data_IF_195303406148
#
_entry.id   IF_195303406148
#
_cell.length_a   1.000
_cell.length_b   1.000
_cell.length_c   1.000
_cell.angle_alpha   90.00
_cell.angle_beta   90.00
_cell.angle_gamma   90.00
#
_symmetry.space_group_name_H-M   'P 1'
#
loop_
_entity.id
_entity.type
_entity.pdbx_description
1 polymer ?
#
# COMPACT_ATOMS: atom_id res chain seq x y z
N UNK A 1 -69.59 -56.02 -25.89
CA UNK A 1 -70.45 -56.92 -26.61
C UNK A 1 -71.36 -56.91 -26.11
N UNK A 2 -72.67 -56.43 -27.00
CA UNK A 2 -74.07 -57.29 -27.26
C UNK A 2 -74.52 -56.46 -28.53
N UNK A 3 -74.56 -57.15 -29.54
CA UNK A 3 -75.74 -57.40 -30.46
C UNK A 3 -77.00 -56.79 -30.35
N UNK A 4 -77.35 -56.18 -31.43
CA UNK A 4 -78.72 -55.33 -31.96
C UNK A 4 -78.75 -56.65 -33.26
N UNK A 5 -79.87 -56.72 -32.89
CA UNK A 5 -80.14 -57.77 -34.26
C UNK A 5 -81.77 -56.81 -34.73
N UNK A 6 -81.35 -57.38 -36.42
CA UNK A 6 -82.18 -56.30 -37.22
C UNK A 6 -83.83 -57.13 -37.59
N UNK A 7 -84.68 -56.77 -37.17
CA UNK A 7 -86.09 -57.39 -37.54
C UNK A 7 -85.94 -56.91 -38.96
N UNK A 8 -86.41 -58.01 -39.54
CA UNK A 8 -86.68 -58.34 -41.73
C UNK A 8 -88.03 -58.12 -41.16
N UNK A 9 -88.83 -57.41 -41.94
CA UNK A 9 -90.26 -57.21 -41.82
C UNK A 9 -90.43 -58.92 -42.71
N UNK A 10 -91.33 -59.61 -42.43
CA UNK A 10 -91.46 -60.35 -43.80
C UNK A 10 -92.90 -60.42 -44.51
N UNK A 11 -92.74 -60.10 -45.40
CA UNK A 11 -93.80 -59.96 -46.63
C UNK A 11 -94.76 -60.77 -46.69
N UNK A 12 -95.70 -61.37 -47.60
CA UNK A 12 -96.16 -62.54 -47.90
C UNK A 12 -96.19 -62.32 -49.60
N UNK A 13 -96.48 -63.55 -49.80
CA UNK A 13 -96.14 -64.22 -51.63
C UNK A 13 -96.87 -63.50 -52.07
N UNK A 14 -96.50 -62.79 -53.59
CA UNK A 14 -97.23 -62.26 -54.25
C UNK A 14 -98.52 -63.46 -55.30
N UNK A 15 -98.35 -64.69 -55.46
CA UNK A 15 -98.90 -65.76 -55.99
C UNK A 15 -100.73 -65.50 -55.72
N UNK A 16 -101.58 -65.60 -56.36
CA UNK A 16 -102.88 -65.85 -56.22
C UNK A 16 -103.18 -66.92 -55.44
N UNK A 17 -103.92 -66.66 -54.39
CA UNK A 17 -104.37 -67.69 -52.79
C UNK A 17 -103.28 -68.35 -52.67
N UNK A 18 -101.66 -67.51 -52.11
CA UNK A 18 -100.63 -68.21 -51.52
C UNK A 18 -100.23 -67.00 -50.64
N UNK A 19 -100.70 -67.85 -48.99
CA UNK A 19 -100.38 -66.72 -47.71
C UNK A 19 -98.77 -67.15 -47.27
N UNK A 20 -97.95 -67.90 -47.97
CA UNK A 20 -96.96 -67.99 -47.46
C UNK A 20 -95.70 -66.75 -47.37
N UNK A 21 -94.87 -66.68 -46.71
CA UNK A 21 -94.12 -65.85 -46.26
C UNK A 21 -92.70 -65.52 -47.48
N UNK A 22 -92.73 -64.81 -48.26
CA UNK A 22 -91.64 -64.76 -49.42
C UNK A 22 -90.33 -64.89 -48.98
N UNK A 23 -89.62 -65.54 -49.49
CA UNK A 23 -88.28 -66.11 -49.63
C UNK A 23 -87.52 -64.88 -48.73
N UNK A 24 -86.88 -65.29 -48.11
CA UNK A 24 -85.70 -64.35 -47.21
C UNK A 24 -84.59 -63.82 -48.65
N UNK A 25 -84.29 -62.45 -48.01
CA UNK A 25 -83.07 -62.07 -49.31
C UNK A 25 -81.81 -61.87 -48.88
N UNK A 26 -81.24 -62.58 -49.31
CA UNK A 26 -79.48 -62.50 -49.68
C UNK A 26 -79.13 -61.38 -48.49
N UNK A 27 -78.27 -61.48 -47.64
CA UNK A 27 -77.43 -60.35 -46.82
C UNK A 27 -76.51 -59.07 -47.69
N UNK A 28 -76.80 -58.60 -48.43
CA UNK A 28 -76.30 -57.61 -49.47
C UNK A 28 -76.60 -57.25 -50.45
N UNK A 29 -77.29 -56.04 -50.55
CA UNK A 29 -77.54 -54.81 -51.81
C UNK A 29 -78.52 -55.27 -53.26
N UNK A 30 -79.70 -56.01 -52.82
CA UNK A 30 -80.77 -55.97 -53.58
C UNK A 30 -82.06 -55.70 -53.41
N UNK A 31 -82.97 -56.10 -54.50
CA UNK A 31 -84.43 -55.15 -54.20
C UNK A 31 -84.80 -57.03 -53.49
N UNK A 32 -85.73 -56.68 -52.44
CA UNK A 32 -86.61 -57.88 -52.01
C UNK A 32 -87.11 -59.05 -52.40
N UNK A 33 -86.90 -60.08 -52.55
CA UNK A 33 -87.82 -60.91 -53.08
C UNK A 33 -89.12 -61.06 -53.19
N UNK A 34 -90.33 -61.12 -54.25
CA UNK A 34 -91.46 -61.20 -53.92
C UNK A 34 -92.71 -62.24 -54.19
N UNK A 35 -91.79 -63.29 -54.04
CA UNK A 35 -92.53 -64.97 -54.26
C UNK A 35 -91.56 -65.44 -53.08
N UNK A 36 -92.40 -66.88 -52.51
CA UNK A 36 -91.84 -67.84 -51.52
C UNK A 36 -90.79 -68.78 -52.59
N UNK A 37 -90.59 -69.66 -51.98
CA UNK A 37 -89.45 -70.33 -52.71
C UNK A 37 -89.56 -71.59 -53.01
N UNK A 38 -91.17 -71.64 -53.81
CA UNK A 38 -91.53 -72.17 -54.62
C UNK A 38 -91.14 -72.06 -56.27
N UNK A 39 -91.40 -73.10 -56.38
CA UNK A 39 -90.37 -72.95 -58.54
C UNK A 39 -92.03 -72.34 -59.17
N UNK A 40 -92.92 -72.77 -58.84
CA UNK A 40 -94.35 -72.38 -59.87
C UNK A 40 -94.84 -70.87 -59.58
N UNK A 41 -94.22 -70.67 -58.30
CA UNK A 41 -94.53 -69.03 -57.79
C UNK A 41 -93.64 -68.16 -58.49
N UNK A 42 -93.53 -67.56 -59.20
CA UNK A 42 -92.67 -66.44 -60.35
C UNK A 42 -93.65 -65.47 -61.08
N UNK A 43 -93.83 -64.18 -61.26
CA UNK A 43 -94.42 -63.33 -62.12
C UNK A 43 -95.09 -64.22 -63.44
N UNK A 44 -94.76 -64.79 -63.94
CA UNK A 44 -94.99 -65.77 -65.34
C UNK A 44 -96.26 -66.49 -64.97
N UNK A 45 -96.01 -67.45 -63.97
CA UNK A 45 -97.15 -68.10 -63.73
C UNK A 45 -98.41 -67.18 -62.95
N UNK A 46 -97.76 -66.73 -62.14
CA UNK A 46 -98.92 -65.25 -60.98
C UNK A 46 -99.97 -64.78 -62.51
N UNK A 47 -99.29 -64.45 -63.60
CA UNK A 47 -100.03 -63.42 -64.56
C UNK A 47 -100.86 -64.71 -65.90
N UNK A 48 -99.98 -66.27 -65.88
CA UNK A 48 -101.16 -67.24 -66.37
C UNK A 48 -102.75 -67.49 -65.33
N UNK A 49 -102.41 -67.80 -64.41
CA UNK A 49 -103.40 -68.16 -63.46
C UNK A 49 -104.35 -66.45 -63.23
N UNK A 50 -103.69 -66.01 -62.75
CA UNK A 50 -104.84 -64.43 -63.20
C UNK A 50 -105.98 -64.43 -64.84
N UNK A 51 -105.04 -65.23 -65.80
CA UNK A 51 -105.57 -65.04 -66.39
C UNK A 51 -106.65 -66.03 -66.81
N UNK A 52 -106.49 -67.12 -66.32
CA UNK A 52 -107.31 -68.31 -66.10
C UNK A 52 -108.72 -67.97 -65.56
N UNK A 53 -108.01 -67.05 -64.28
CA UNK A 53 -109.48 -66.54 -63.26
C UNK A 53 -110.16 -65.52 -63.98
N UNK A 54 -109.84 -65.12 -65.13
CA UNK A 54 -110.93 -63.99 -65.78
C UNK A 54 -111.65 -64.78 -67.04
N UNK A 55 -110.74 -65.89 -67.39
CA UNK A 55 -111.23 -66.76 -68.54
C UNK A 55 -112.50 -67.47 -67.80
N UNK A 56 -111.93 -68.15 -66.65
CA UNK A 56 -113.50 -68.95 -65.97
C UNK A 56 -114.10 -67.77 -65.81
N UNK A 57 -114.54 -66.21 -65.87
CA UNK A 57 -115.89 -66.31 -65.10
C UNK A 57 -116.70 -65.42 -66.45
N UNK A 58 -116.08 -65.56 -67.84
CA UNK A 58 -116.99 -65.13 -68.96
C UNK A 58 -117.46 -66.02 -70.16
N UNK A 59 -118.17 -66.66 -69.71
CA UNK A 59 -119.18 -67.31 -70.59
C UNK A 59 -120.48 -67.61 -70.37
N UNK A 60 -121.76 -67.61 -71.09
CA UNK A 60 -122.74 -67.85 -71.43
C UNK A 60 -123.68 -66.86 -71.39
N UNK A 61 -124.68 -66.38 -72.57
CA UNK A 61 -125.60 -65.09 -73.25
C UNK A 61 -125.83 -65.59 -74.37
N UNK A 62 -127.01 -65.93 -74.91
CA UNK A 62 -127.45 -66.21 -76.52
C UNK A 62 -126.96 -67.62 -76.92
N UNK A 63 -128.21 -68.46 -77.79
CA UNK A 63 -129.59 -68.44 -77.76
C UNK A 63 -129.74 -68.27 -79.63
N UNK A 64 -130.75 -69.10 -79.74
CA UNK A 64 -131.46 -69.34 -81.26
C UNK A 64 -130.85 -70.68 -82.08
N UNK A 65 -132.02 -70.78 -82.97
CA UNK A 65 -133.19 -71.58 -83.61
C UNK A 65 -133.50 -72.81 -84.45
N UNK A 66 -134.26 -73.65 -84.30
CA UNK A 66 -135.57 -73.56 -84.97
C UNK A 66 -135.81 -73.58 -86.18
N UNK A 67 -137.14 -74.81 -86.83
CA UNK A 67 -137.36 -74.98 -88.17
C UNK A 67 -139.07 -75.52 -87.89
N UNK A 68 -139.95 -74.58 -88.11
CA UNK A 68 -141.41 -74.72 -88.86
C UNK A 68 -142.47 -75.35 -88.84
N UNK A 69 -143.57 -74.70 -88.67
CA UNK A 69 -144.42 -73.97 -89.49
C UNK A 69 -145.64 -73.61 -89.24
N UNK A 70 -146.81 -72.60 -89.25
CA UNK A 70 -146.64 -71.83 -90.41
C UNK A 70 -147.57 -70.53 -89.86
N UNK A 71 -146.97 -69.30 -91.08
CA UNK A 71 -147.96 -68.05 -90.83
C UNK A 71 -147.91 -67.13 -89.80
N UNK A 72 -147.74 -67.41 -88.84
CA UNK A 72 -147.40 -66.64 -87.63
C UNK A 72 -146.22 -65.72 -87.52
N UNK A 73 -145.25 -66.25 -88.23
CA UNK A 73 -143.86 -65.33 -88.23
C UNK A 73 -143.82 -63.84 -89.23
N UNK A 74 -145.08 -64.10 -89.68
CA UNK A 74 -145.09 -62.71 -90.20
C UNK A 74 -145.36 -61.11 -88.82
N UNK A 75 -146.05 -61.59 -88.26
CA UNK A 75 -146.58 -60.43 -87.02
C UNK A 75 -145.28 -60.42 -85.78
N UNK A 76 -144.42 -61.59 -85.79
CA UNK A 76 -143.71 -61.79 -84.48
C UNK A 76 -142.77 -60.56 -84.79
N UNK A 77 -141.71 -60.80 -85.78
CA UNK A 77 -141.08 -59.38 -86.88
C UNK A 77 -141.22 -57.90 -86.73
N UNK A 78 -142.43 -57.55 -86.72
CA UNK A 78 -142.41 -56.68 -86.46
C UNK A 78 -142.72 -55.97 -84.96
N UNK A 79 -143.24 -56.52 -84.25
CA UNK A 79 -142.76 -56.63 -82.58
C UNK A 79 -141.59 -56.49 -82.09
N UNK A 80 -140.70 -57.56 -82.68
CA UNK A 80 -139.24 -57.70 -82.20
C UNK A 80 -138.76 -56.08 -82.73
N UNK A 81 -139.20 -55.84 -84.04
CA UNK A 81 -138.33 -54.26 -84.50
C UNK A 81 -138.86 -53.01 -83.49
N UNK A 82 -140.17 -53.43 -83.41
CA UNK A 82 -140.44 -51.75 -82.00
C UNK A 82 -139.72 -52.29 -81.19
N UNK A 83 -139.87 -53.24 -79.95
CA UNK A 83 -139.19 -53.50 -78.86
C UNK A 83 -137.64 -53.11 -79.13
N UNK A 84 -136.89 -53.43 -80.33
CA UNK A 84 -135.35 -53.00 -80.41
C UNK A 84 -135.30 -51.87 -80.53
N UNK A 85 -136.22 -50.51 -81.13
CA UNK A 85 -136.60 -49.43 -81.29
C UNK A 85 -136.67 -48.45 -79.73
N UNK A 86 -137.55 -49.39 -78.91
CA UNK A 86 -138.20 -48.82 -77.70
C UNK A 86 -136.84 -48.96 -76.91
N UNK A 87 -136.07 -50.17 -76.85
CA UNK A 87 -135.04 -50.44 -75.91
C UNK A 87 -133.99 -49.29 -76.49
N UNK A 88 -133.14 -49.14 -77.68
CA UNK A 88 -132.22 -48.00 -78.22
C UNK A 88 -133.18 -46.62 -77.34
N UNK A 89 -134.61 -46.46 -77.85
CA UNK A 89 -134.86 -45.31 -77.12
C UNK A 89 -134.66 -45.33 -75.81
N UNK A 90 -135.16 -46.00 -74.74
CA UNK A 90 -135.06 -46.19 -73.61
C UNK A 90 -133.60 -45.99 -73.09
N UNK A 91 -132.28 -46.54 -73.52
CA UNK A 91 -130.70 -46.19 -73.60
C UNK A 91 -130.24 -45.18 -73.91
N UNK A 92 -130.93 -44.68 -75.23
CA UNK A 92 -130.78 -43.01 -75.38
C UNK A 92 -131.32 -41.83 -74.25
N UNK A 93 -132.85 -42.55 -73.55
CA UNK A 93 -133.02 -41.42 -72.71
C UNK A 93 -132.10 -41.88 -71.48
N UNK A 94 -131.85 -43.04 -71.03
CA UNK A 94 -131.13 -43.06 -69.65
C UNK A 94 -129.50 -42.73 -69.76
N UNK A 95 -128.90 -42.59 -70.55
CA UNK A 95 -127.38 -42.03 -71.23
C UNK A 95 -127.12 -40.55 -71.69
N UNK A 96 -128.31 -40.24 -72.27
CA UNK A 96 -128.15 -38.35 -72.72
C UNK A 96 -128.41 -37.89 -71.31
N UNK A 97 -129.33 -37.95 -70.27
CA UNK A 97 -128.91 -37.36 -68.78
C UNK A 97 -127.86 -37.58 -68.21
N UNK A 98 -126.80 -38.55 -68.76
CA UNK A 98 -125.77 -39.33 -67.75
C UNK A 98 -124.28 -38.23 -68.93
N UNK A 99 -124.61 -37.80 -70.18
CA UNK A 99 -123.49 -37.40 -70.73
C UNK A 99 -123.88 -35.80 -70.62
N UNK A 100 -125.12 -35.52 -70.03
CA UNK A 100 -125.54 -34.38 -70.51
C UNK A 100 -125.09 -33.78 -68.93
N UNK A 101 -125.10 -34.42 -67.69
CA UNK A 101 -124.53 -34.66 -66.37
C UNK A 101 -122.85 -33.98 -67.13
N UNK A 102 -122.03 -34.96 -67.60
CA UNK A 102 -120.34 -34.99 -67.68
C UNK A 102 -120.11 -34.17 -68.51
N UNK A 103 -120.94 -33.14 -69.61
CA UNK A 103 -120.79 -32.01 -70.27
C UNK A 103 -121.56 -31.12 -69.18
N UNK A 104 -122.24 -31.24 -68.39
CA UNK A 104 -122.30 -29.80 -67.45
C UNK A 104 -121.03 -29.68 -66.23
N UNK A 105 -120.83 -31.40 -65.95
CA UNK A 105 -119.76 -30.88 -64.67
C UNK A 105 -118.38 -30.52 -65.68
N UNK A 106 -117.99 -31.05 -66.91
CA UNK A 106 -116.84 -30.39 -67.91
C UNK A 106 -116.72 -29.41 -68.62
N UNK A 107 -118.02 -28.78 -68.67
CA UNK A 107 -118.54 -27.41 -69.01
C UNK A 107 -118.78 -26.71 -67.46
N UNK A 108 -118.47 -27.01 -66.37
CA UNK A 108 -118.72 -26.33 -65.14
C UNK A 108 -117.81 -25.34 -65.27
N UNK A 109 -117.04 -24.07 -66.06
CA UNK A 109 -116.78 -23.06 -65.78
C UNK A 109 -116.19 -22.50 -64.28
N UNK A 110 -116.87 -22.69 -64.03
CA UNK A 110 -116.74 -22.01 -61.88
C UNK A 110 -116.17 -23.01 -61.57
N UNK A 111 -116.61 -24.39 -61.39
CA UNK A 111 -115.80 -25.49 -60.55
C UNK A 111 -114.59 -25.64 -61.54
N UNK A 112 -114.10 -25.45 -62.53
CA UNK A 112 -112.48 -25.28 -63.53
C UNK A 112 -111.83 -24.37 -62.69
N UNK A 113 -112.05 -23.10 -62.44
CA UNK A 113 -112.18 -21.48 -62.46
C UNK A 113 -111.57 -22.17 -60.78
N UNK A 114 -112.28 -22.30 -59.74
CA UNK A 114 -111.92 -22.89 -58.71
C UNK A 114 -110.71 -23.78 -57.98
N UNK A 115 -110.64 -24.58 -59.19
CA UNK A 115 -109.83 -25.40 -59.06
C UNK A 115 -108.81 -25.06 -59.58
N UNK A 116 -108.28 -24.29 -60.59
CA UNK A 116 -107.60 -23.63 -61.30
C UNK A 116 -107.02 -22.84 -59.65
N UNK A 117 -107.67 -21.90 -59.27
CA UNK A 117 -107.61 -21.12 -58.25
C UNK A 117 -106.92 -21.69 -56.73
N UNK A 118 -107.47 -22.91 -56.58
CA UNK A 118 -106.99 -23.80 -55.23
C UNK A 118 -105.71 -24.37 -55.66
N UNK A 119 -105.36 -24.96 -56.89
CA UNK A 119 -104.11 -24.99 -57.98
C UNK A 119 -102.66 -24.33 -57.75
N UNK A 120 -103.34 -23.16 -58.86
CA UNK A 120 -102.38 -21.94 -58.08
C UNK A 120 -102.52 -21.15 -56.90
N UNK A 121 -103.42 -21.13 -55.78
CA UNK A 121 -103.01 -20.83 -54.44
C UNK A 121 -101.63 -21.93 -54.01
N UNK A 122 -102.41 -23.10 -54.17
CA UNK A 122 -101.04 -23.98 -53.18
C UNK A 122 -99.77 -24.08 -54.16
N UNK A 123 -99.61 -23.75 -55.47
CA UNK A 123 -98.45 -23.37 -55.84
C UNK A 123 -97.60 -22.30 -55.31
N UNK A 124 -98.50 -21.73 -55.57
CA UNK A 124 -98.25 -20.10 -54.89
C UNK A 124 -97.49 -19.97 -53.15
N UNK A 125 -98.16 -20.86 -52.32
CA UNK A 125 -98.11 -21.51 -51.14
C UNK A 125 -96.96 -22.64 -51.23
N UNK A 126 -96.88 -23.07 -52.14
CA UNK A 126 -95.37 -23.85 -52.14
C UNK A 126 -94.14 -23.03 -52.45
N UNK A 127 -94.18 -21.91 -53.62
CA UNK A 127 -93.20 -21.10 -53.93
C UNK A 127 -92.86 -20.28 -52.42
N UNK A 128 -94.00 -19.80 -52.02
CA UNK A 128 -93.61 -18.97 -50.77
C UNK A 128 -92.78 -19.52 -49.99
N UNK A 129 -93.36 -21.05 -49.64
CA UNK A 129 -92.62 -21.82 -48.67
C UNK A 129 -91.33 -22.32 -49.02
N UNK A 130 -90.94 -22.05 -50.59
CA UNK A 130 -89.96 -22.68 -50.87
C UNK A 130 -88.63 -21.49 -50.61
N UNK A 131 -89.32 -20.21 -51.20
CA UNK A 131 -88.55 -18.96 -51.32
C UNK A 131 -88.10 -18.97 -49.59
N UNK A 132 -89.22 -19.03 -48.61
CA UNK A 132 -88.67 -19.07 -47.27
C UNK A 132 -88.03 -19.84 -46.76
N UNK A 133 -87.50 -21.21 -46.75
CA UNK A 133 -86.31 -22.31 -46.59
C UNK A 133 -85.27 -21.64 -46.98
N UNK A 134 -85.28 -21.15 -48.72
CA UNK A 134 -84.10 -20.43 -49.14
C UNK A 134 -83.60 -19.50 -48.66
N UNK A 135 -84.09 -17.96 -47.92
CA UNK A 135 -84.24 -17.33 -47.49
C UNK A 135 -83.56 -17.78 -46.22
N UNK A 136 -84.47 -18.68 -45.10
CA UNK A 136 -83.48 -19.14 -43.85
C UNK A 136 -82.35 -19.49 -44.19
N UNK A 137 -81.99 -20.76 -45.40
CA UNK A 137 -81.01 -21.47 -45.77
C UNK A 137 -80.03 -19.77 -45.87
N UNK A 138 -79.95 -19.32 -46.75
CA UNK A 138 -79.00 -18.37 -47.23
C UNK A 138 -78.73 -17.29 -45.77
N UNK A 139 -79.51 -17.02 -44.92
CA UNK A 139 -79.17 -16.31 -43.64
C UNK A 139 -78.88 -16.97 -42.81
N UNK A 140 -78.64 -18.38 -42.69
CA UNK A 140 -77.38 -19.17 -41.94
C UNK A 140 -76.60 -19.41 -42.69
N UNK A 141 -75.95 -19.66 -43.61
CA UNK A 141 -74.93 -19.73 -44.16
C UNK A 141 -74.37 -18.71 -44.05
N UNK A 142 -74.78 -17.00 -44.06
CA UNK A 142 -74.68 -16.22 -43.97
C UNK A 142 -73.85 -15.15 -42.57
N UNK A 143 -74.86 -16.11 -41.58
CA UNK A 143 -74.26 -16.37 -40.16
C UNK A 143 -73.08 -17.45 -39.91
N UNK A 144 -73.00 -18.19 -40.22
CA UNK A 144 -72.18 -19.23 -40.44
C UNK A 144 -70.60 -19.00 -40.44
N UNK A 145 -70.98 -18.27 -42.04
CA UNK A 145 -69.54 -17.35 -42.61
C UNK A 145 -68.85 -16.56 -41.74
N UNK A 146 -69.95 -15.22 -41.39
CA UNK A 146 -69.85 -14.56 -39.96
C UNK A 146 -69.08 -14.60 -39.08
N UNK A 147 -69.47 -15.68 -38.50
CA UNK A 147 -69.44 -16.76 -36.95
C UNK A 147 -67.84 -17.45 -37.43
N UNK A 148 -67.58 -17.58 -38.48
CA UNK A 148 -66.49 -18.67 -39.12
C UNK A 148 -64.89 -17.14 -39.50
N UNK A 149 -65.42 -16.49 -40.08
CA UNK A 149 -64.71 -14.97 -40.10
C UNK A 149 -64.54 -14.15 -38.69
N UNK A 150 -65.08 -14.26 -37.92
CA UNK A 150 -65.02 -13.79 -36.15
C UNK A 150 -64.14 -14.81 -35.60
N UNK A 151 -64.23 -15.94 -35.96
CA UNK A 151 -63.28 -17.04 -35.38
C UNK A 151 -61.88 -17.12 -36.16
N UNK A 152 -61.85 -16.77 -37.26
CA UNK A 152 -60.52 -17.06 -37.60
C UNK A 152 -59.60 -15.56 -37.72
N UNK A 153 -60.89 -14.54 -37.40
CA UNK A 153 -60.06 -12.85 -36.90
C UNK A 153 -59.47 -13.21 -35.43
N UNK A 154 -60.43 -14.07 -34.55
CA UNK A 154 -60.03 -14.21 -33.00
C UNK A 154 -58.34 -15.22 -33.01
N UNK A 155 -58.93 -15.79 -33.42
CA UNK A 155 -57.39 -16.93 -33.67
C UNK A 155 -56.37 -16.04 -34.21
N UNK A 156 -56.17 -15.31 -35.37
CA UNK A 156 -55.06 -14.58 -35.94
C UNK A 156 -54.62 -13.46 -34.52
N UNK A 157 -55.53 -13.05 -34.10
CA UNK A 157 -55.02 -11.59 -32.98
C UNK A 157 -54.57 -12.61 -31.74
N UNK A 158 -55.26 -13.72 -31.20
CA UNK A 158 -54.28 -14.27 -30.46
C UNK A 158 -53.08 -15.14 -31.02
N UNK A 159 -53.17 -15.19 -32.12
CA UNK A 159 -51.49 -15.72 -32.97
C UNK A 159 -50.52 -14.56 -32.61
N UNK A 160 -51.07 -13.47 -33.03
CA UNK A 160 -50.10 -12.23 -32.76
C UNK A 160 -49.97 -11.79 -31.60
N UNK A 161 -50.82 -11.69 -30.66
CA UNK A 161 -50.77 -11.82 -29.23
C UNK A 161 -49.44 -12.59 -28.44
N UNK A 162 -49.54 -13.67 -29.04
CA UNK A 162 -48.43 -15.06 -28.64
C UNK A 162 -47.21 -15.00 -29.05
N UNK A 163 -46.87 -14.35 -29.99
CA UNK A 163 -45.98 -13.71 -31.45
C UNK A 163 -45.31 -12.61 -30.69
N UNK A 164 -46.04 -11.28 -29.84
CA UNK A 164 -45.77 -10.35 -29.10
C UNK A 164 -45.10 -11.07 -27.92
N UNK A 165 -45.91 -11.07 -27.04
CA UNK A 165 -45.52 -11.95 -25.79
C UNK A 165 -44.08 -12.72 -25.42
N UNK A 166 -44.10 -14.04 -26.54
CA UNK A 166 -42.94 -14.45 -27.12
C UNK A 166 -41.17 -13.31 -27.59
N UNK A 167 -41.84 -12.45 -28.49
CA UNK A 167 -40.39 -11.54 -28.18
C UNK A 167 -40.29 -10.64 -26.87
N UNK A 168 -41.09 -10.08 -26.39
CA UNK A 168 -41.36 -9.20 -25.29
C UNK A 168 -40.24 -10.24 -24.53
N UNK A 169 -41.33 -11.46 -24.07
CA UNK A 169 -40.19 -12.39 -22.80
C UNK A 169 -38.61 -12.49 -23.73
N UNK A 170 -38.13 -12.75 -24.57
CA UNK A 170 -36.91 -12.98 -25.32
C UNK A 170 -35.81 -12.18 -25.33
N UNK A 171 -36.64 -10.52 -25.56
CA UNK A 171 -35.79 -9.37 -25.27
C UNK A 171 -35.22 -9.07 -23.36
N UNK A 172 -36.80 -9.55 -22.83
CA UNK A 172 -36.55 -9.59 -21.18
C UNK A 172 -35.53 -10.44 -20.67
N UNK A 173 -35.40 -11.62 -21.34
CA UNK A 173 -34.54 -12.79 -21.15
C UNK A 173 -33.21 -12.52 -21.52
N UNK A 174 -32.82 -11.61 -22.36
CA UNK A 174 -32.00 -11.46 -23.26
C UNK A 174 -31.05 -10.12 -22.20
N UNK A 175 -31.81 -9.03 -21.85
CA UNK A 175 -31.78 -8.27 -20.96
C UNK A 175 -31.36 -8.61 -19.83
N UNK A 176 -32.06 -9.62 -19.24
CA UNK A 176 -31.96 -10.32 -17.59
C UNK A 176 -30.32 -11.29 -17.68
N UNK A 177 -30.40 -11.54 -18.84
CA UNK A 177 -28.71 -12.38 -19.00
C UNK A 177 -27.64 -11.27 -18.90
N UNK A 178 -27.77 -10.28 -19.47
CA UNK A 178 -26.85 -9.11 -20.04
C UNK A 178 -26.83 -8.58 -18.75
N UNK A 179 -27.81 -8.25 -17.34
CA UNK A 179 -27.27 -7.98 -16.19
C UNK A 179 -27.00 -8.68 -15.06
N UNK A 180 -26.83 -10.08 -15.43
CA UNK A 180 -25.88 -11.33 -14.72
C UNK A 180 -24.85 -11.34 -14.93
N UNK A 181 -24.79 -11.26 -16.16
CA UNK A 181 -23.28 -11.26 -16.93
C UNK A 181 -22.54 -10.07 -16.20
N UNK A 182 -22.92 -8.81 -16.55
CA UNK A 182 -22.36 -7.35 -16.14
C UNK A 182 -22.15 -7.94 -14.35
N UNK A 183 -23.22 -8.04 -13.54
CA UNK A 183 -22.79 -8.56 -12.30
C UNK A 183 -21.99 -8.99 -11.58
N UNK A 184 -21.78 -10.50 -12.41
CA UNK A 184 -20.76 -11.49 -12.16
C UNK A 184 -19.16 -10.62 -12.79
N UNK A 185 -19.46 -9.84 -13.46
CA UNK A 185 -17.82 -8.82 -14.00
C UNK A 185 -17.74 -8.24 -12.96
N UNK A 186 -18.38 -7.53 -13.08
CA UNK A 186 -18.33 -6.45 -11.69
C UNK A 186 -18.20 -6.94 -10.07
N UNK A 187 -18.46 -8.39 -9.71
CA UNK A 187 -18.05 -9.22 -8.67
C UNK A 187 -16.61 -9.36 -8.72
N UNK A 188 -16.05 -10.24 -9.87
CA UNK A 188 -14.68 -10.68 -10.11
C UNK A 188 -14.00 -9.32 -9.99
N UNK A 189 -13.97 -7.99 -11.17
CA UNK A 189 -13.14 -7.00 -10.55
C UNK A 189 -13.51 -6.19 -9.27
N UNK A 190 -14.39 -6.09 -8.47
CA UNK A 190 -14.41 -6.09 -6.98
C UNK A 190 -13.22 -7.03 -5.75
N UNK A 191 -13.62 -8.42 -6.38
CA UNK A 191 -13.01 -9.48 -5.91
C UNK A 191 -11.67 -9.37 -5.80
N UNK A 192 -11.21 -9.04 -7.25
CA UNK A 192 -9.67 -8.48 -7.84
C UNK A 192 -8.84 -7.09 -7.02
N UNK A 193 -9.82 -6.12 -7.18
CA UNK A 193 -9.04 -4.93 -6.22
C UNK A 193 -9.15 -5.05 -4.75
N UNK A 194 -10.34 -5.69 -3.81
CA UNK A 194 -9.80 -6.19 -2.99
C UNK A 194 -8.51 -7.44 -2.32
N UNK A 195 -8.46 -7.65 -3.40
CA UNK A 195 -7.10 -8.49 -2.98
C UNK A 195 -5.74 -8.03 -3.61
N UNK A 196 -5.93 -7.24 -4.48
CA UNK A 196 -5.02 -5.93 -4.60
C UNK A 196 -4.84 -4.97 -3.14
N UNK A 197 -5.57 -4.57 -2.93
CA UNK A 197 -5.65 -3.53 -1.89
C UNK A 197 -5.60 -4.37 -0.26
N UNK A 198 -5.96 -5.65 -0.24
CA UNK A 198 -5.25 -6.39 0.80
C UNK A 198 -3.62 -6.61 1.18
N UNK A 199 -2.96 -7.05 -0.38
CA UNK A 199 -1.94 -7.10 -0.87
C UNK A 199 -0.99 -5.78 -0.64
N UNK A 200 -1.49 -5.02 -0.77
CA UNK A 200 -0.88 -3.79 -0.92
C UNK A 200 -0.98 -3.20 0.22
N UNK A 201 -1.65 -3.25 1.10
CA UNK A 201 -2.06 -2.99 2.45
C UNK A 201 -1.03 -3.97 3.53
N UNK A 202 -0.86 -5.43 2.88
CA UNK A 202 0.52 -5.76 3.83
C UNK A 202 1.71 -5.23 3.55
N UNK A 203 2.03 -5.24 2.30
CA UNK A 203 3.17 -4.56 1.68
C UNK A 203 3.82 -3.61 2.54
N UNK A 204 2.97 -2.40 2.41
CA UNK A 204 2.77 -1.01 3.32
C UNK A 204 2.94 -1.23 4.80
N UNK A 205 2.41 -2.38 5.37
CA UNK A 205 2.96 -2.45 6.87
C UNK A 205 4.01 -2.93 7.09
N UNK A 206 4.39 -4.17 6.07
CA UNK A 206 5.49 -4.83 5.81
C UNK A 206 7.23 -3.54 5.85
N UNK A 207 6.91 -2.78 4.64
CA UNK A 207 7.87 -1.71 4.40
C UNK A 207 7.87 -0.63 6.19
N UNK A 208 6.93 -0.70 6.54
CA UNK A 208 6.37 0.40 7.79
C UNK A 208 7.17 -0.32 8.65
N UNK A 209 7.38 -1.45 8.98
CA UNK A 209 7.86 -2.09 9.91
C UNK A 209 9.29 -2.26 9.76
N UNK A 210 9.82 -2.28 8.58
CA UNK A 210 11.10 -2.17 8.27
C UNK A 210 11.80 -0.87 7.81
N UNK A 211 11.16 0.06 8.08
CA UNK A 211 11.72 1.23 8.56
C UNK A 211 11.93 1.55 10.08
N UNK A 212 10.95 1.07 10.68
CA UNK A 212 10.96 0.99 12.07
C UNK A 212 12.10 0.56 12.84
N UNK A 213 12.51 -0.47 11.89
CA UNK A 213 13.77 -1.14 12.60
C UNK A 213 15.00 -0.97 12.14
N UNK A 214 14.71 -0.28 11.22
CA UNK A 214 15.80 0.32 10.43
C UNK A 214 16.55 1.83 11.50
N UNK A 215 15.70 2.35 11.79
CA UNK A 215 15.48 4.06 13.00
C UNK A 215 16.11 3.43 13.95
N UNK A 216 15.36 2.51 14.56
CA UNK A 216 16.06 2.00 15.56
C UNK A 216 17.14 1.44 16.08
N UNK A 217 17.57 0.90 14.82
CA UNK A 217 19.11 0.72 14.59
C UNK A 217 20.32 1.87 14.80
N UNK A 218 19.49 2.84 13.58
CA UNK A 218 20.40 3.94 13.66
C UNK A 218 20.08 4.74 14.91
N UNK A 219 19.46 4.65 15.72
CA UNK A 219 19.18 5.56 16.56
C UNK A 219 20.40 4.96 17.59
N UNK A 220 20.00 3.43 18.15
CA UNK A 220 21.43 2.62 18.87
C UNK A 220 22.79 3.03 18.58
N UNK A 221 22.91 3.12 17.00
CA UNK A 221 24.25 3.05 16.58
C UNK A 221 24.91 4.72 17.09
N UNK A 222 24.18 5.66 16.64
CA UNK A 222 24.26 7.18 17.15
C UNK A 222 24.46 7.13 18.89
N UNK A 223 23.44 6.44 19.67
CA UNK A 223 23.37 6.40 20.85
C UNK A 223 24.74 5.84 21.41
N UNK A 224 25.76 4.67 20.58
CA UNK A 224 27.12 3.92 20.88
C UNK A 224 27.70 4.83 20.43
N UNK A 225 27.73 5.74 19.07
CA UNK A 225 28.71 6.38 18.43
C UNK A 225 28.95 7.90 19.28
N UNK A 226 27.75 8.44 20.23
CA UNK A 226 27.63 9.58 20.90
C UNK A 226 28.39 9.07 22.64
N UNK A 227 28.89 7.82 23.35
CA UNK A 227 28.94 7.27 24.20
C UNK A 227 30.67 7.50 24.07
N UNK A 228 30.71 6.76 22.89
CA UNK A 228 32.74 6.50 22.62
C UNK A 228 32.94 8.15 22.24
N UNK A 229 32.37 8.87 22.06
CA UNK A 229 33.08 10.48 21.29
C UNK A 229 33.29 10.98 22.91
N UNK A 230 31.86 11.05 23.60
CA UNK A 230 32.06 11.08 24.73
C UNK A 230 33.13 10.82 25.90
N UNK A 231 33.54 9.56 25.47
CA UNK A 231 34.54 9.16 26.51
C UNK A 231 35.94 9.43 25.73
N UNK A 232 35.89 9.66 24.56
CA UNK A 232 36.99 10.25 23.77
C UNK A 232 37.64 11.72 24.54
N UNK A 233 36.75 12.14 24.31
CA UNK A 233 36.43 13.55 24.82
C UNK A 233 37.18 13.68 26.43
N UNK A 234 36.71 12.96 27.11
CA UNK A 234 36.97 12.85 28.69
C UNK A 234 38.58 12.56 29.09
N UNK A 235 38.70 11.81 28.03
CA UNK A 235 40.25 11.04 27.79
C UNK A 235 41.36 11.94 27.36
N UNK A 236 40.94 12.63 26.40
CA UNK A 236 42.03 13.90 26.24
C UNK A 236 41.62 15.07 27.05
N UNK A 237 40.37 15.46 27.49
CA UNK A 237 40.70 16.19 29.17
C UNK A 237 41.61 15.67 30.25
N UNK A 238 41.29 14.65 30.38
CA UNK A 238 42.69 14.05 31.29
C UNK A 238 44.08 14.16 31.01
N UNK A 239 44.11 13.85 29.53
CA UNK A 239 45.69 14.32 29.17
C UNK A 239 46.03 14.94 28.93
N UNK A 240 45.19 16.04 28.72
CA UNK A 240 45.44 17.76 28.97
C UNK A 240 45.74 18.05 30.46
N UNK A 241 45.03 17.86 31.19
CA UNK A 241 45.24 17.63 32.30
C UNK A 241 46.11 17.47 32.89
N UNK A 242 46.84 16.39 32.87
CA UNK A 242 48.02 15.88 33.12
C UNK A 242 49.31 16.34 32.69
N UNK A 243 49.21 16.54 30.89
CA UNK A 243 50.06 17.47 30.41
C UNK A 243 50.21 19.13 31.11
N UNK A 244 49.57 19.58 31.29
CA UNK A 244 49.57 20.92 31.94
C UNK A 244 49.70 20.78 33.45
N UNK A 245 49.79 19.92 34.45
CA UNK A 245 50.44 19.77 35.41
C UNK A 245 51.90 19.53 35.17
N UNK A 246 52.12 18.58 34.68
CA UNK A 246 53.60 18.14 33.92
C UNK A 246 54.43 19.49 33.95
N UNK A 247 53.80 20.28 32.98
CA UNK A 247 54.77 21.63 32.39
C UNK A 247 54.86 22.63 33.80
N UNK A 248 53.45 22.63 34.21
CA UNK A 248 53.52 23.93 35.62
C UNK A 248 55.13 23.17 36.53
N UNK A 249 54.66 21.95 37.07
CA UNK A 249 55.90 21.41 38.00
C UNK A 249 57.47 21.59 36.83
N UNK A 250 57.49 21.25 35.93
CA UNK A 250 58.84 21.39 34.56
C UNK A 250 59.08 23.04 34.87
N UNK A 251 58.39 23.95 34.81
CA UNK A 251 58.59 25.30 34.73
C UNK A 251 58.61 25.84 36.76
N UNK A 252 58.18 25.38 37.70
CA UNK A 252 58.61 25.59 38.77
C UNK A 252 59.92 24.87 39.21
N UNK A 253 60.06 23.44 38.65
CA UNK A 253 62.04 23.22 38.54
C UNK A 253 62.81 23.90 37.93
N UNK A 254 62.57 24.28 36.74
CA UNK A 254 63.35 25.34 36.31
C UNK A 254 63.76 26.54 36.93
N UNK A 255 62.39 27.07 37.43
CA UNK A 255 62.44 28.66 37.95
C UNK A 255 63.46 28.41 39.43
N UNK A 256 63.29 27.06 39.76
CA UNK A 256 64.17 26.83 41.33
C UNK A 256 65.08 26.38 40.58
N UNK A 257 65.73 25.89 39.74
CA UNK A 257 67.22 25.83 38.92
C UNK A 257 67.72 27.06 38.87
N UNK A 258 66.86 28.07 38.54
CA UNK A 258 67.90 29.50 37.91
C UNK A 258 67.83 30.41 38.96
N UNK A 259 66.91 30.06 40.36
CA UNK A 259 67.25 30.59 41.59
C UNK A 259 68.53 30.44 42.32
N UNK A 260 68.72 28.94 42.36
CA UNK A 260 70.22 28.31 42.67
C UNK A 260 71.53 28.55 41.65
N UNK A 261 71.18 28.81 40.62
CA UNK A 261 72.47 29.11 39.58
C UNK A 261 72.38 30.58 40.28
N UNK A 262 71.35 31.92 40.15
CA UNK A 262 71.80 32.62 40.48
C UNK A 262 72.61 33.07 42.12
N UNK A 263 71.90 32.19 42.74
CA UNK A 263 72.23 32.02 44.11
C UNK A 263 74.04 31.77 44.30
N UNK A 264 74.27 31.22 43.61
CA UNK A 264 75.48 30.54 43.15
C UNK A 264 76.53 31.25 42.60
N UNK A 265 76.19 31.89 41.49
CA UNK A 265 77.06 33.28 41.08
C UNK A 265 76.93 34.11 42.46
N UNK A 266 76.06 34.56 42.62
CA UNK A 266 76.14 35.63 44.02
C UNK A 266 77.02 35.18 44.80
N UNK A 267 77.15 33.82 45.49
CA UNK A 267 78.79 33.08 45.98
C UNK A 267 79.46 33.41 45.16
N UNK A 268 79.89 33.19 44.07
CA UNK A 268 81.18 32.72 43.31
C UNK A 268 81.43 34.32 43.41
N UNK A 269 81.20 35.38 43.00
CA UNK A 269 81.19 37.08 43.37
C UNK A 269 81.25 37.40 44.11
N UNK A 270 81.14 37.12 45.85
CA UNK A 270 81.15 37.47 47.14
C UNK A 270 82.59 36.47 47.45
N UNK A 271 82.80 35.50 46.96
CA UNK A 271 84.14 34.73 47.34
C UNK A 271 85.44 35.10 46.21
N UNK A 272 85.35 35.93 44.93
CA UNK A 272 85.98 36.54 44.35
C UNK A 272 86.65 38.08 44.89
N UNK A 273 85.35 38.46 45.55
CA UNK A 273 85.37 40.18 46.04
C UNK A 273 86.17 39.80 47.38
N UNK A 274 86.09 38.84 47.94
CA UNK A 274 86.83 38.30 49.66
C UNK A 274 88.28 37.74 49.17
N UNK A 275 88.07 37.36 48.07
CA UNK A 275 89.93 36.83 47.63
C UNK A 275 90.83 38.06 47.01
N UNK A 276 89.88 39.16 46.49
CA UNK A 276 90.80 40.06 45.44
C UNK A 276 91.06 40.72 47.38
N UNK A 277 90.14 41.08 47.76
CA UNK A 277 90.42 42.07 49.15
C UNK A 277 91.12 41.41 49.91
N UNK A 278 91.28 40.23 50.24
CA UNK A 278 92.33 39.28 51.12
C UNK A 278 93.84 39.92 50.14
N UNK A 279 93.99 39.52 48.93
CA UNK A 279 94.89 40.23 47.84
C UNK A 279 95.75 41.14 48.45
N UNK A 280 94.40 42.43 48.40
CA UNK A 280 95.16 43.76 48.52
C UNK A 280 95.50 43.81 50.06
N UNK A 281 94.78 43.44 51.45
CA UNK A 281 95.26 43.50 52.26
C UNK A 281 96.80 42.56 52.69
N UNK A 282 97.20 41.58 51.81
CA UNK A 282 98.33 40.85 52.44
C UNK A 282 99.45 42.04 50.84
N UNK A 283 99.25 42.41 49.67
CA UNK A 283 100.31 43.16 49.68
C UNK A 283 100.36 44.90 50.21
N UNK A 284 99.36 45.16 51.09
CA UNK A 284 99.45 46.11 51.86
C UNK A 284 100.24 45.58 52.95
N UNK A 285 100.06 44.50 53.91
CA UNK A 285 100.71 44.06 54.17
C UNK A 285 102.15 44.15 54.30
N UNK A 286 102.96 43.39 53.20
CA UNK A 286 104.17 43.47 52.51
C UNK A 286 105.11 44.63 52.42
N UNK A 287 104.12 45.93 51.72
CA UNK A 287 104.48 46.96 51.50
C UNK A 287 104.65 47.79 53.16
N UNK A 288 103.95 47.31 54.37
CA UNK A 288 104.36 47.79 55.62
C UNK A 288 105.68 47.34 56.26
N UNK A 289 105.69 45.59 56.10
CA UNK A 289 107.00 45.10 56.38
C UNK A 289 108.24 45.76 55.23
N UNK A 290 108.13 46.28 54.00
CA UNK A 290 108.95 46.67 53.26
C UNK A 290 109.58 47.95 54.14
N UNK A 291 108.69 49.12 54.41
CA UNK A 291 108.53 50.25 55.47
C UNK A 291 109.25 49.48 56.53
N UNK A 292 109.02 49.10 57.29
CA UNK A 292 109.71 48.51 58.40
C UNK A 292 110.99 48.08 58.19
N UNK A 293 111.15 47.02 57.33
CA UNK A 293 112.82 46.90 57.15
C UNK A 293 113.38 47.92 56.77
N UNK A 294 112.94 49.09 55.89
CA UNK A 294 113.81 50.23 55.87
C UNK A 294 114.18 51.35 56.90
N UNK A 295 112.77 51.19 58.11
CA UNK A 295 112.98 52.39 59.03
C UNK A 295 113.87 51.47 59.91
N UNK A 296 113.79 49.97 60.24
CA UNK A 296 115.00 49.27 60.69
C UNK A 296 116.62 49.43 60.41
N UNK A 297 116.44 49.58 58.83
CA UNK A 297 117.62 49.93 58.16
C UNK A 297 118.60 50.93 58.79
N UNK A 298 117.10 52.24 58.55
CA UNK A 298 117.35 53.25 58.83
C UNK A 298 118.13 53.91 60.26
N UNK A 299 117.20 53.18 61.23
CA UNK A 299 117.46 53.44 62.70
C UNK A 299 119.04 52.35 63.18
N UNK A 300 119.65 50.84 62.55
CA UNK A 300 120.56 50.17 62.60
C UNK A 300 121.91 51.48 61.61
N UNK A 301 121.95 51.94 60.75
CA UNK A 301 122.65 53.18 60.24
C UNK A 301 122.48 54.18 61.37
N UNK A 302 121.45 54.98 61.80
CA UNK A 302 121.17 55.86 63.12
C UNK A 302 122.37 55.23 64.01
N UNK A 303 121.89 53.99 64.46
CA UNK A 303 123.17 53.18 65.31
C UNK A 303 124.41 52.95 65.27
N UNK A 304 124.49 52.93 64.26
CA UNK A 304 126.25 52.88 63.67
C UNK A 304 127.41 53.83 64.15
N UNK A 305 126.11 55.22 63.11
CA UNK A 305 126.54 56.53 63.40
C UNK A 305 127.00 56.94 64.87
N UNK A 306 125.62 56.90 66.03
CA UNK A 306 125.94 57.04 67.08
C UNK A 306 126.97 56.61 67.92
N UNK A 307 127.21 54.68 67.40
CA UNK A 307 128.17 54.34 67.93
C UNK A 307 129.59 54.88 67.78
N UNK A 308 130.08 54.95 66.55
CA UNK A 308 130.79 55.55 65.94
C UNK A 308 131.00 56.90 66.55
N UNK A 309 130.07 58.03 66.66
CA UNK A 309 130.25 59.22 67.19
C UNK A 309 130.76 59.30 68.70
N UNK A 310 130.02 58.20 69.39
CA UNK A 310 130.66 57.73 71.35
C UNK A 310 131.95 56.75 70.87
N UNK A 311 132.60 56.64 69.83
CA UNK A 311 133.86 55.77 69.88
C UNK A 311 134.69 56.73 69.52
N UNK A 312 134.04 57.71 68.64
CA UNK A 312 135.42 59.19 68.00
C UNK A 312 135.39 60.18 69.59
N UNK A 313 133.93 60.28 70.54
CA UNK A 313 134.36 61.55 71.76
C UNK A 313 135.20 60.43 72.68
N UNK A 314 134.70 59.23 72.64
CA UNK A 314 135.61 58.13 74.10
C UNK A 314 137.25 58.62 73.45
N UNK A 315 137.53 58.35 71.95
CA UNK A 315 138.71 58.86 71.72
C UNK A 315 139.16 59.77 71.84
N UNK A 316 138.52 61.02 71.93
CA UNK A 316 138.71 62.06 72.02
C UNK A 316 138.87 62.74 73.78
N UNK A 317 137.76 62.43 74.41
CA UNK A 317 138.16 61.94 76.37
C UNK A 317 139.37 61.71 76.51
N UNK A 318 140.21 60.20 75.85
CA UNK A 318 141.22 59.56 76.24
C UNK A 318 142.31 60.57 75.71
N UNK A 319 141.96 61.19 74.28
CA UNK A 319 143.26 62.05 73.91
C UNK A 319 143.28 63.15 74.82
N UNK A 320 142.47 63.95 75.29
CA UNK A 320 142.66 64.96 76.28
C UNK A 320 142.76 64.51 77.89
N UNK A 321 142.39 63.07 78.09
CA UNK A 321 142.45 62.59 79.15
C UNK A 321 144.88 62.22 79.41
N UNK A 322 144.99 61.63 78.23
CA UNK A 322 146.55 61.54 78.36
C UNK A 322 147.18 63.15 77.70
N UNK A 323 146.82 64.30 77.37
CA UNK A 323 147.25 64.99 77.07
C UNK A 323 147.07 66.24 78.52
N UNK A 324 146.01 65.88 79.05
CA UNK A 324 146.09 66.05 80.97
C UNK A 324 147.26 65.58 81.91
N UNK A 325 146.99 64.17 81.67
CA UNK A 325 148.42 63.75 82.73
C UNK A 325 149.43 63.74 82.38
N UNK A 326 149.91 64.05 80.65
CA UNK A 326 151.65 64.60 79.88
C UNK A 326 151.49 66.66 80.50
N UNK A 327 150.22 67.20 80.56
CA UNK A 327 150.45 68.41 81.19
C UNK A 327 150.81 68.57 82.65
N UNK A 328 149.69 67.31 83.84
CA UNK A 328 150.21 67.61 84.74
C UNK A 328 151.66 66.45 85.30
N UNK A 329 152.02 66.17 84.23
CA UNK A 329 153.68 65.19 84.59
C UNK A 329 154.61 66.13 84.37
N UNK A 330 154.69 67.22 82.97
CA UNK A 330 155.47 67.92 83.12
C UNK A 330 155.08 69.26 84.26
N UNK A 331 154.16 69.86 84.45
CA UNK A 331 153.73 70.09 85.90
C UNK A 331 154.86 70.02 86.75
N UNK A 332 154.70 68.38 87.64
CA UNK A 332 155.04 67.87 88.04
C UNK A 332 156.50 68.13 88.17
N UNK A 333 157.27 67.63 87.11
CA UNK A 333 159.08 67.81 86.90
C UNK A 333 159.24 69.47 87.42
N UNK A 334 158.59 70.34 86.56
CA UNK A 334 158.64 72.16 86.43
C UNK A 334 158.65 72.06 88.19
N UNK A 335 157.69 71.85 88.57
CA UNK A 335 157.44 72.12 89.98
C UNK A 335 158.58 71.25 90.78
N UNK A 336 158.64 70.17 90.73
CA UNK A 336 160.32 69.69 91.10
C UNK A 336 161.25 70.13 91.06
N UNK A 337 161.45 70.74 89.56
CA UNK A 337 162.72 71.73 89.61
C UNK A 337 162.56 72.57 90.30
N UNK A 338 161.68 73.57 90.09
CA UNK A 338 161.49 74.36 91.05
C UNK A 338 161.81 74.19 92.82
N UNK A 339 161.49 73.39 93.10
CA UNK A 339 161.80 72.88 94.64
C UNK A 339 163.31 72.53 95.22
N UNK A 340 163.65 71.84 94.06
CA UNK A 340 165.40 71.57 93.80
C UNK A 340 165.90 72.66 93.47
N UNK A 341 165.77 73.62 92.48
CA UNK A 341 166.44 75.21 92.73
C UNK A 341 165.70 76.08 94.27
N UNK A 342 164.90 76.29 94.64
CA UNK A 342 164.68 76.93 95.91
C UNK A 342 165.39 75.83 96.81
N UNK A 343 165.82 74.46 96.95
CA UNK A 343 166.53 73.82 97.82
C UNK A 343 167.91 74.15 97.61
N UNK A 344 168.46 74.65 96.29
CA UNK A 344 169.62 75.23 96.01
C UNK A 344 170.11 76.44 96.87
N UNK A 345 169.01 77.03 96.23
CA UNK A 345 168.72 78.79 97.04
C UNK A 345 169.18 78.83 98.50
N UNK A 346 168.13 78.01 99.11
CA UNK A 346 167.67 77.80 100.72
C UNK A 346 169.50 77.19 100.88
N UNK A 347 170.36 76.45 100.72
CA UNK A 347 170.97 75.84 101.33
C UNK A 347 172.12 76.90 100.52
N UNK A 348 172.86 77.51 99.80
CA UNK A 348 173.41 78.45 99.05
C UNK A 348 172.95 80.04 100.45
N UNK A 349 171.77 80.20 100.56
CA UNK A 349 171.67 81.04 101.25
C UNK A 349 172.43 80.47 102.89
N UNK A 350 172.21 79.21 103.12
CA UNK A 350 172.88 79.02 104.50
C UNK A 350 174.38 78.95 104.60
N UNK A 351 174.84 78.66 103.65
CA UNK A 351 176.23 78.60 103.35
C UNK A 351 176.32 80.07 103.73
N UNK A 352 175.96 81.23 102.74
CA UNK A 352 175.83 82.67 103.02
C UNK A 352 176.03 83.18 104.39
N UNK A 353 174.77 82.54 105.21
CA UNK A 353 174.82 83.00 106.71
C UNK A 353 175.81 82.45 107.70
N UNK A 354 176.43 80.83 107.35
CA UNK A 354 177.57 80.43 107.73
C UNK A 354 178.59 81.33 107.58
N UNK A 355 179.02 81.54 106.13
CA UNK A 355 180.08 82.55 105.57
C UNK A 355 180.04 83.67 106.37
N UNK A 356 178.83 84.18 106.84
CA UNK A 356 178.55 85.60 107.46
C UNK A 356 178.73 85.53 109.11
N UNK A 357 178.26 84.54 110.00
CA UNK A 357 178.82 84.08 110.84
C UNK A 357 180.78 83.77 111.62
N UNK A 358 181.33 83.26 110.33
CA UNK A 358 182.69 82.59 110.79
C UNK A 358 183.64 84.11 110.38
N UNK A 359 182.95 85.91 109.99
CA UNK A 359 183.40 86.32 110.13
C UNK A 359 183.47 87.72 111.05
N UNK A 360 182.89 87.14 111.85
CA UNK A 360 182.70 88.20 112.79
C UNK A 360 183.49 87.70 114.58
N UNK A 361 184.33 87.05 113.82
CA UNK A 361 185.11 86.05 115.48
C UNK A 361 186.36 85.78 115.13
N UNK A 362 187.31 87.26 115.35
CA UNK A 362 188.91 87.09 115.82
C UNK A 362 189.34 88.58 116.10
N UNK A 363 190.21 88.70 116.55
CA UNK A 363 190.99 90.63 117.36
C UNK A 363 192.01 90.79 116.83
N UNK A 364 192.08 92.27 117.15
CA UNK A 364 193.69 92.91 117.35
C UNK A 364 193.10 94.20 117.84
N UNK A 365 194.16 94.48 118.90
CA UNK A 365 194.29 96.01 119.58
C UNK A 365 195.72 96.17 119.07
N UNK A 366 196.44 97.64 118.86
CA UNK A 366 196.17 98.96 118.63
C UNK A 366 197.15 99.51 117.87
N UNK A 367 196.75 101.47 117.45
CA UNK A 367 197.53 102.28 118.64
C UNK A 367 197.78 103.58 118.20
N UNK A 368 197.36 104.22 118.71
CA UNK A 368 197.85 105.56 119.28
C UNK A 368 197.25 106.26 120.33
N UNK A 369 197.39 106.70 121.73
CA UNK A 369 197.29 107.78 122.15
C UNK A 369 198.87 108.97 121.60
N UNK A 370 198.69 110.13 121.33
CA UNK A 370 199.66 110.66 121.53
C UNK A 370 199.91 111.47 122.71
N UNK A 371 201.12 111.75 123.11
CA UNK A 371 200.77 112.71 124.44
C UNK A 371 199.89 113.96 124.46
N UNK A 372 199.64 114.33 125.18
CA UNK A 372 198.79 115.87 125.28
C UNK A 372 197.10 115.71 125.15
#
# INVERSE_FOLDING_TARGET
>A
MTEQVQQTEQRTCRFPRCDRPAAAGDAGTGRPPEYCDDPGHNRASAWRERQRLKDAGQTDARGAGDEARPVEAARQKASELVAQLTGMAELFLDQLPRAIEEIRTAGDLDAAEAQIESVTTEAEERIAAAAARASRAEQAQRRAEAEREEADAAALESTEAVARLEAELADVSAQADGYQNEASALQEELASTREAATAAAADAEATIAALRNELASLQTRLEERIIVLEGERDRLAEELDTAQAARAEADERARGAVERAAAETTRADRAEQATASAREQVDAARSQVDELREQIGELRAGEATARAERDAARAEVERERSHGEQRLADLRTSFSEQLDELRAERNSLQTQVEQRRAAASKPKTQRKAPSE
#
